data_IF_125329717306
#
_entry.id   IF_125329717306
#
_cell.length_a   1.000
_cell.length_b   1.000
_cell.length_c   1.000
_cell.angle_alpha   90.00
_cell.angle_beta   90.00
_cell.angle_gamma   90.00
#
_symmetry.space_group_name_H-M   'P 1'
#
loop_
_entity.id
_entity.type
_entity.pdbx_description
1 polymer ?
2 water ?
#
# COMPACT_ATOMS: atom_id res chain seq x y z
N UNK A 5 3.59 12.27 15.39
CA UNK A 5 2.26 11.93 14.79
C UNK A 5 1.75 13.04 13.88
N UNK A 6 1.35 12.66 12.67
CA UNK A 6 0.83 13.61 11.68
C UNK A 6 -0.47 14.27 12.14
N UNK A 7 -0.57 15.59 12.00
CA UNK A 7 -1.78 16.30 12.43
C UNK A 7 -2.49 17.05 11.31
N UNK A 8 -1.84 17.20 10.16
CA UNK A 8 -2.47 17.93 9.06
C UNK A 8 -3.76 17.24 8.67
N UNK A 9 -3.86 15.94 8.93
CA UNK A 9 -5.09 15.23 8.64
C UNK A 9 -5.32 14.20 9.74
N UNK A 10 -6.58 13.81 9.97
CA UNK A 10 -6.91 12.82 11.01
C UNK A 10 -6.35 11.45 10.60
N UNK A 11 -6.21 10.55 11.56
CA UNK A 11 -5.66 9.23 11.27
C UNK A 11 -6.54 8.35 10.38
N UNK A 12 -7.83 8.68 10.27
CA UNK A 12 -8.72 7.90 9.41
C UNK A 12 -8.96 8.60 8.07
N UNK A 13 -8.02 9.46 7.69
CA UNK A 13 -8.07 10.20 6.43
C UNK A 13 -7.84 9.30 5.20
N UNK A 14 -8.71 9.43 4.20
CA UNK A 14 -8.58 8.69 2.95
C UNK A 14 -7.94 9.61 1.90
N UNK A 15 -7.14 9.05 1.00
CA UNK A 15 -6.56 9.87 -0.04
C UNK A 15 -5.18 10.45 0.21
N UNK A 16 -4.68 11.26 -0.74
CA UNK A 16 -3.36 11.86 -0.59
C UNK A 16 -3.21 12.75 0.63
N UNK A 17 -1.98 12.82 1.11
CA UNK A 17 -1.65 13.67 2.25
C UNK A 17 -1.19 15.02 1.68
N UNK A 18 -1.74 16.14 2.18
CA UNK A 18 -1.33 17.46 1.68
C UNK A 18 0.16 17.66 1.83
N UNK A 19 0.80 18.13 0.76
CA UNK A 19 2.22 18.41 0.81
C UNK A 19 3.11 17.25 0.48
N UNK A 20 2.53 16.08 0.20
CA UNK A 20 3.34 14.90 -0.12
C UNK A 20 3.03 14.38 -1.53
N UNK A 21 3.83 14.79 -2.53
CA UNK A 21 3.52 14.28 -3.87
C UNK A 21 4.00 12.86 -4.13
N UNK A 22 3.44 12.27 -5.18
CA UNK A 22 3.86 10.95 -5.64
C UNK A 22 5.37 11.10 -5.89
N UNK A 23 6.15 10.08 -5.53
CA UNK A 23 7.58 10.15 -5.73
C UNK A 23 8.37 10.51 -4.47
N UNK A 24 7.70 10.99 -3.43
CA UNK A 24 8.37 11.34 -2.18
C UNK A 24 9.08 10.10 -1.62
N UNK A 25 10.27 10.31 -1.06
CA UNK A 25 11.08 9.21 -0.54
C UNK A 25 11.56 9.46 0.89
N UNK A 26 11.53 8.41 1.72
CA UNK A 26 12.01 8.51 3.10
C UNK A 26 12.89 7.28 3.34
N UNK A 27 14.01 7.45 4.03
CA UNK A 27 14.90 6.32 4.28
C UNK A 27 14.31 5.27 5.24
N UNK A 28 13.68 5.74 6.31
CA UNK A 28 13.11 4.88 7.37
C UNK A 28 11.59 4.95 7.56
N UNK A 29 11.01 3.84 8.03
CA UNK A 29 9.56 3.77 8.26
C UNK A 29 9.03 4.79 9.24
N UNK A 30 9.83 5.15 10.25
CA UNK A 30 9.37 6.12 11.23
C UNK A 30 9.01 7.45 10.56
N UNK A 31 9.76 7.81 9.52
CA UNK A 31 9.53 9.05 8.76
C UNK A 31 8.26 8.91 7.93
N UNK A 32 8.05 7.74 7.34
CA UNK A 32 6.84 7.50 6.57
C UNK A 32 5.64 7.70 7.51
N UNK A 33 5.75 7.19 8.73
CA UNK A 33 4.66 7.33 9.70
C UNK A 33 4.39 8.78 10.09
N UNK A 34 5.44 9.52 10.40
CA UNK A 34 5.29 10.91 10.79
C UNK A 34 4.69 11.79 9.69
N UNK A 35 4.89 11.39 8.44
CA UNK A 35 4.36 12.15 7.30
C UNK A 35 2.85 11.93 7.13
N UNK A 36 2.34 10.86 7.73
CA UNK A 36 0.92 10.55 7.63
C UNK A 36 0.59 9.61 6.48
N UNK A 37 1.56 9.36 5.61
CA UNK A 37 1.33 8.49 4.47
C UNK A 37 1.02 7.04 4.89
N UNK A 38 1.77 6.50 5.85
CA UNK A 38 1.50 5.15 6.36
C UNK A 38 1.84 5.22 7.85
N UNK A 39 0.81 5.44 8.66
CA UNK A 39 0.99 5.60 10.11
C UNK A 39 1.57 4.46 10.92
N UNK A 40 1.20 3.20 10.61
CA UNK A 40 1.77 2.09 11.40
C UNK A 40 3.29 1.93 11.24
N UNK A 41 3.99 1.82 12.37
CA UNK A 41 5.43 1.65 12.35
C UNK A 41 5.83 0.27 11.89
N UNK A 42 5.00 -0.72 12.20
CA UNK A 42 5.32 -2.09 11.82
C UNK A 42 4.37 -2.74 10.82
N UNK A 43 3.07 -2.73 11.11
CA UNK A 43 2.08 -3.36 10.21
C UNK A 43 2.21 -2.88 8.77
N UNK A 44 1.96 -3.78 7.82
CA UNK A 44 2.06 -3.41 6.41
C UNK A 44 0.81 -2.72 5.86
N UNK A 45 -0.24 -2.64 6.66
CA UNK A 45 -1.48 -2.04 6.21
C UNK A 45 -2.11 -1.25 7.36
N UNK A 46 -2.62 -0.06 7.05
CA UNK A 46 -3.29 0.75 8.04
C UNK A 46 -4.78 0.71 7.70
N UNK A 47 -5.59 0.18 8.62
CA UNK A 47 -7.03 0.12 8.36
C UNK A 47 -7.82 -0.26 9.60
N UNK A 48 -9.13 -0.07 9.54
CA UNK A 48 -10.02 -0.41 10.66
C UNK A 48 -11.15 -1.23 10.07
N UNK A 49 -11.47 -2.35 10.71
CA UNK A 49 -12.52 -3.23 10.22
C UNK A 49 -13.91 -2.59 10.24
N UNK A 50 -14.05 -1.43 10.88
CA UNK A 50 -15.34 -0.76 10.88
C UNK A 50 -15.32 0.49 9.99
N UNK A 51 -14.37 0.57 9.07
CA UNK A 51 -14.30 1.75 8.22
C UNK A 51 -13.68 1.38 6.87
N UNK A 52 -12.38 1.13 6.86
CA UNK A 52 -11.69 0.76 5.62
C UNK A 52 -10.18 0.86 5.79
N UNK A 53 -9.44 0.63 4.70
CA UNK A 53 -7.98 0.67 4.69
C UNK A 53 -7.51 2.01 4.10
N UNK A 54 -6.58 2.67 4.79
CA UNK A 54 -6.09 3.96 4.35
C UNK A 54 -4.76 3.89 3.61
N UNK A 55 -3.97 2.87 3.91
CA UNK A 55 -2.66 2.77 3.27
C UNK A 55 -1.99 1.42 3.44
N UNK A 56 -1.03 1.15 2.57
CA UNK A 56 -0.29 -0.09 2.70
C UNK A 56 1.11 0.06 2.14
N UNK A 57 2.00 -0.80 2.64
CA UNK A 57 3.39 -0.83 2.22
C UNK A 57 3.68 -2.16 1.57
N UNK A 58 4.30 -2.12 0.39
CA UNK A 58 4.69 -3.33 -0.35
C UNK A 58 6.17 -3.55 -0.04
N UNK A 59 6.48 -4.64 0.64
CA UNK A 59 7.87 -4.89 1.02
C UNK A 59 8.30 -6.32 0.72
N UNK A 60 7.96 -6.81 -0.45
CA UNK A 60 8.32 -8.18 -0.78
C UNK A 60 7.06 -8.97 -0.50
N UNK A 61 6.46 -9.49 -1.56
CA UNK A 61 5.22 -10.22 -1.40
C UNK A 61 5.31 -11.62 -0.82
N UNK A 62 4.13 -12.21 -0.67
CA UNK A 62 4.00 -13.55 -0.16
C UNK A 62 3.70 -14.39 -1.39
N UNK A 63 3.83 -15.70 -1.24
CA UNK A 63 3.56 -16.65 -2.32
C UNK A 63 3.71 -16.09 -3.73
N UNK A 64 2.64 -16.14 -4.51
CA UNK A 64 2.72 -15.65 -5.87
C UNK A 64 2.27 -14.20 -6.09
N UNK A 65 2.51 -13.31 -5.13
CA UNK A 65 2.13 -11.90 -5.33
C UNK A 65 2.94 -11.40 -6.53
N UNK A 66 2.32 -10.60 -7.40
CA UNK A 66 3.02 -10.06 -8.56
C UNK A 66 2.80 -8.55 -8.61
N UNK A 67 3.82 -7.82 -9.02
CA UNK A 67 3.76 -6.36 -9.09
C UNK A 67 4.03 -5.88 -10.52
N UNK A 68 3.07 -5.16 -11.10
CA UNK A 68 3.24 -4.61 -12.44
C UNK A 68 3.18 -3.08 -12.46
N UNK A 69 3.40 -2.48 -11.29
CA UNK A 69 3.41 -1.03 -11.18
C UNK A 69 2.02 -0.42 -11.09
N UNK A 70 1.32 -0.38 -12.22
CA UNK A 70 -0.03 0.17 -12.28
C UNK A 70 -1.04 -0.73 -11.59
N UNK A 71 -0.64 -1.96 -11.30
CA UNK A 71 -1.51 -2.88 -10.58
C UNK A 71 -0.69 -4.01 -9.97
N UNK A 72 -1.22 -4.62 -8.93
CA UNK A 72 -0.50 -5.70 -8.27
C UNK A 72 -1.45 -6.56 -7.46
N UNK A 73 -1.02 -7.79 -7.18
CA UNK A 73 -1.82 -8.68 -6.34
C UNK A 73 -1.20 -8.60 -4.96
N UNK A 74 -2.02 -8.85 -3.95
CA UNK A 74 -1.62 -8.69 -2.57
C UNK A 74 -2.19 -9.81 -1.71
N UNK A 75 -1.53 -10.09 -0.58
CA UNK A 75 -1.99 -11.16 0.31
C UNK A 75 -2.32 -10.66 1.72
N UNK A 76 -3.43 -11.16 2.27
CA UNK A 76 -3.85 -10.78 3.60
C UNK A 76 -2.92 -11.27 4.71
N UNK A 77 -3.29 -10.98 5.95
CA UNK A 77 -2.46 -11.36 7.10
C UNK A 77 -3.16 -12.36 8.01
N UNK A 78 -2.41 -12.85 9.00
CA UNK A 78 -2.94 -13.81 9.95
C UNK A 78 -2.66 -15.25 9.56
N UNK A 79 -3.37 -16.19 10.18
CA UNK A 79 -3.18 -17.60 9.87
C UNK A 79 -1.95 -18.21 10.53
N UNK A 90 5.34 -19.41 9.29
CA UNK A 90 4.56 -20.64 9.19
C UNK A 90 3.06 -20.42 9.43
N UNK A 91 2.25 -20.66 8.40
CA UNK A 91 0.80 -20.51 8.49
C UNK A 91 0.22 -21.82 9.01
N UNK A 92 -0.48 -21.76 10.14
CA UNK A 92 -1.06 -22.95 10.75
C UNK A 92 -2.58 -23.04 10.70
N UNK A 93 -3.23 -22.00 10.17
CA UNK A 93 -4.69 -22.00 10.07
C UNK A 93 -5.17 -20.99 9.05
N UNK A 94 -6.43 -21.12 8.65
CA UNK A 94 -7.04 -20.23 7.67
C UNK A 94 -7.04 -18.77 8.11
N UNK A 95 -6.90 -17.85 7.15
CA UNK A 95 -6.97 -16.43 7.46
C UNK A 95 -8.46 -16.16 7.53
N UNK A 96 -8.84 -15.03 8.12
CA UNK A 96 -10.25 -14.67 8.26
C UNK A 96 -10.46 -13.28 7.69
N UNK A 97 -11.69 -12.97 7.27
CA UNK A 97 -11.94 -11.64 6.74
C UNK A 97 -12.34 -10.75 7.92
N UNK A 98 -11.34 -10.43 8.73
CA UNK A 98 -11.49 -9.61 9.91
C UNK A 98 -10.29 -8.68 9.96
N UNK A 99 -10.35 -7.73 10.89
CA UNK A 99 -9.29 -6.78 11.12
C UNK A 99 -8.84 -6.09 9.82
N UNK A 100 -7.55 -6.09 9.51
CA UNK A 100 -7.10 -5.41 8.29
C UNK A 100 -7.50 -6.12 6.98
N UNK A 101 -7.70 -7.43 7.01
CA UNK A 101 -8.14 -8.14 5.80
C UNK A 101 -9.52 -7.61 5.43
N UNK A 102 -10.36 -7.42 6.45
CA UNK A 102 -11.70 -6.91 6.23
C UNK A 102 -11.66 -5.44 5.82
N UNK A 103 -10.76 -4.67 6.44
CA UNK A 103 -10.67 -3.25 6.12
C UNK A 103 -10.37 -3.04 4.63
N UNK A 104 -9.43 -3.82 4.11
CA UNK A 104 -9.05 -3.68 2.70
C UNK A 104 -10.21 -4.11 1.80
N UNK A 105 -10.93 -5.16 2.20
CA UNK A 105 -12.08 -5.65 1.44
C UNK A 105 -13.20 -4.61 1.38
N UNK A 106 -13.36 -3.85 2.48
CA UNK A 106 -14.37 -2.81 2.57
C UNK A 106 -14.13 -1.66 1.57
N UNK A 107 -12.90 -1.48 1.11
CA UNK A 107 -12.62 -0.42 0.14
C UNK A 107 -13.17 -0.76 -1.25
N UNK A 108 -13.36 -2.06 -1.50
CA UNK A 108 -13.85 -2.53 -2.79
C UNK A 108 -15.30 -2.10 -2.98
N UNK A 109 -15.61 -1.49 -4.13
CA UNK A 109 -16.97 -1.03 -4.37
C UNK A 109 -17.94 -2.17 -4.67
N UNK A 110 -18.20 -2.98 -3.66
CA UNK A 110 -19.11 -4.13 -3.79
C UNK A 110 -19.50 -4.59 -2.38
N UNK A 111 -20.71 -5.17 -2.23
CA UNK A 111 -21.11 -5.64 -0.89
C UNK A 111 -20.09 -6.65 -0.42
N UNK A 112 -19.69 -6.58 0.85
CA UNK A 112 -18.69 -7.51 1.34
C UNK A 112 -19.19 -8.95 1.37
N UNK A 113 -18.33 -9.87 0.93
CA UNK A 113 -18.65 -11.29 0.87
C UNK A 113 -17.48 -12.07 1.45
N UNK A 114 -17.65 -12.66 2.63
CA UNK A 114 -16.55 -13.42 3.24
C UNK A 114 -16.50 -14.89 2.85
N UNK A 115 -17.27 -15.28 1.84
CA UNK A 115 -17.28 -16.67 1.39
C UNK A 115 -16.47 -16.88 0.12
N UNK A 116 -16.79 -16.10 -0.91
CA UNK A 116 -16.09 -16.20 -2.19
C UNK A 116 -15.39 -14.89 -2.57
N UNK A 117 -15.55 -13.86 -1.75
CA UNK A 117 -14.94 -12.59 -2.08
C UNK A 117 -15.86 -11.83 -3.01
N UNK A 118 -15.36 -10.76 -3.62
CA UNK A 118 -16.18 -9.96 -4.50
C UNK A 118 -15.33 -9.18 -5.50
N UNK A 119 -16.00 -8.69 -6.54
CA UNK A 119 -15.35 -7.89 -7.57
C UNK A 119 -16.21 -6.68 -7.88
N UNK A 120 -15.57 -5.54 -8.03
CA UNK A 120 -16.31 -4.32 -8.33
C UNK A 120 -16.30 -4.00 -9.82
N UNK A 121 -17.48 -3.77 -10.38
CA UNK A 121 -17.58 -3.41 -11.80
C UNK A 121 -17.10 -1.96 -11.90
N UNK A 122 -17.66 -1.10 -11.05
CA UNK A 122 -17.28 0.31 -11.01
C UNK A 122 -16.18 0.45 -9.93
N UNK A 123 -15.03 -0.16 -10.21
CA UNK A 123 -13.91 -0.15 -9.27
C UNK A 123 -13.41 1.23 -8.86
N UNK A 124 -13.52 2.23 -9.73
CA UNK A 124 -13.03 3.55 -9.38
C UNK A 124 -13.86 4.24 -8.30
N UNK A 125 -15.06 3.73 -8.03
CA UNK A 125 -15.88 4.32 -6.98
C UNK A 125 -15.47 3.81 -5.60
N UNK A 126 -14.53 2.87 -5.56
CA UNK A 126 -14.07 2.34 -4.27
C UNK A 126 -13.24 3.35 -3.50
N UNK A 127 -12.94 3.02 -2.24
CA UNK A 127 -12.14 3.93 -1.42
C UNK A 127 -10.66 3.85 -1.79
N UNK A 128 -9.97 4.99 -1.81
CA UNK A 128 -8.55 5.06 -2.15
C UNK A 128 -7.62 4.50 -1.08
N UNK A 129 -6.53 3.87 -1.53
CA UNK A 129 -5.51 3.34 -0.65
C UNK A 129 -4.17 3.99 -1.06
N UNK A 130 -3.49 4.65 -0.12
CA UNK A 130 -2.16 5.20 -0.41
C UNK A 130 -1.21 3.99 -0.42
N UNK A 131 -0.35 3.90 -1.45
CA UNK A 131 0.58 2.77 -1.55
C UNK A 131 2.03 3.24 -1.50
N UNK A 132 2.81 2.61 -0.62
CA UNK A 132 4.22 2.92 -0.48
C UNK A 132 5.00 1.67 -0.87
N UNK A 133 6.04 1.79 -1.68
CA UNK A 133 6.86 0.62 -2.03
C UNK A 133 8.18 0.75 -1.27
N UNK A 134 8.60 -0.34 -0.64
CA UNK A 134 9.83 -0.38 0.16
C UNK A 134 10.91 -1.18 -0.56
N UNK A 135 12.17 -0.84 -0.33
CA UNK A 135 13.32 -1.51 -0.95
C UNK A 135 13.33 -3.04 -0.87
N UNK A 136 12.82 -3.60 0.23
CA UNK A 136 12.80 -5.05 0.38
C UNK A 136 11.96 -5.78 -0.66
N UNK A 137 11.05 -5.06 -1.32
CA UNK A 137 10.23 -5.70 -2.33
C UNK A 137 11.04 -5.92 -3.61
N UNK A 138 12.27 -5.41 -3.61
CA UNK A 138 13.13 -5.52 -4.78
C UNK A 138 13.49 -6.94 -5.15
N UNK A 139 13.29 -7.87 -4.23
CA UNK A 139 13.61 -9.26 -4.50
C UNK A 139 12.56 -9.90 -5.42
N UNK A 140 11.34 -9.39 -5.39
CA UNK A 140 10.26 -9.95 -6.22
C UNK A 140 9.48 -8.92 -7.04
N UNK A 141 10.08 -7.75 -7.26
CA UNK A 141 9.42 -6.69 -8.02
C UNK A 141 10.41 -5.70 -8.61
N UNK A 142 10.23 -5.38 -9.89
CA UNK A 142 11.10 -4.43 -10.57
C UNK A 142 10.73 -2.98 -10.24
N UNK A 143 9.60 -2.78 -9.57
CA UNK A 143 9.16 -1.43 -9.23
C UNK A 143 9.59 -0.90 -7.87
N UNK A 144 10.22 -1.75 -7.06
CA UNK A 144 10.66 -1.30 -5.75
C UNK A 144 11.78 -0.26 -5.88
N UNK A 145 11.84 0.70 -4.96
CA UNK A 145 12.91 1.69 -5.07
C UNK A 145 14.25 1.05 -4.70
N UNK A 146 15.34 1.63 -5.20
CA UNK A 146 16.67 1.08 -4.91
C UNK A 146 17.03 1.21 -3.43
N UNK A 147 16.37 2.12 -2.72
CA UNK A 147 16.66 2.37 -1.31
C UNK A 147 15.44 2.96 -0.60
N UNK A 148 15.29 2.68 0.70
CA UNK A 148 14.19 3.25 1.46
C UNK A 148 12.74 2.96 1.07
N UNK A 149 11.90 3.98 1.23
CA UNK A 149 10.46 3.90 0.97
C UNK A 149 10.04 5.04 0.04
N UNK A 150 9.13 4.75 -0.88
CA UNK A 150 8.66 5.75 -1.85
C UNK A 150 7.12 5.70 -1.98
N UNK A 151 6.48 6.87 -1.98
CA UNK A 151 5.03 6.97 -2.12
C UNK A 151 4.71 6.93 -3.60
N UNK A 152 3.91 5.95 -4.02
CA UNK A 152 3.58 5.75 -5.42
C UNK A 152 2.19 6.17 -5.87
N UNK A 153 1.41 6.68 -4.94
CA UNK A 153 0.08 7.14 -5.28
C UNK A 153 -1.10 6.34 -4.76
N UNK A 154 -2.26 6.70 -5.31
CA UNK A 154 -3.53 6.12 -4.94
C UNK A 154 -3.91 4.91 -5.79
N UNK A 155 -4.31 3.83 -5.11
CA UNK A 155 -4.76 2.61 -5.76
C UNK A 155 -6.15 2.25 -5.23
N UNK A 156 -6.86 1.39 -5.95
CA UNK A 156 -8.20 0.98 -5.55
C UNK A 156 -8.28 -0.54 -5.62
N UNK A 157 -9.12 -1.12 -4.78
CA UNK A 157 -9.28 -2.56 -4.74
C UNK A 157 -10.30 -3.02 -5.80
N UNK A 158 -9.82 -3.75 -6.80
CA UNK A 158 -10.68 -4.24 -7.88
C UNK A 158 -11.47 -5.47 -7.45
N UNK A 159 -10.80 -6.37 -6.75
CA UNK A 159 -11.45 -7.59 -6.27
C UNK A 159 -10.59 -8.28 -5.23
N UNK A 160 -11.21 -9.19 -4.49
CA UNK A 160 -10.52 -9.97 -3.46
C UNK A 160 -11.18 -11.36 -3.41
N UNK A 161 -10.43 -12.37 -3.01
CA UNK A 161 -10.96 -13.72 -3.01
C UNK A 161 -10.09 -14.57 -2.14
N UNK A 162 -10.63 -15.70 -1.66
CA UNK A 162 -9.88 -16.62 -0.80
C UNK A 162 -9.31 -17.75 -1.66
N UNK A 163 -8.17 -18.29 -1.27
CA UNK A 163 -7.59 -19.40 -2.01
C UNK A 163 -6.59 -20.13 -1.11
N UNK A 164 -6.32 -21.39 -1.42
CA UNK A 164 -5.37 -22.17 -0.63
C UNK A 164 -3.94 -21.70 -0.89
N UNK A 165 -3.24 -21.36 0.18
CA UNK A 165 -1.87 -20.89 0.05
C UNK A 165 -0.86 -22.01 -0.08
N UNK A 166 0.41 -21.66 0.06
CA UNK A 166 1.48 -22.64 -0.03
C UNK A 166 1.40 -23.61 1.16
N UNK A 167 1.07 -23.05 2.32
CA UNK A 167 0.95 -23.82 3.56
C UNK A 167 -0.24 -24.78 3.54
N UNK A 168 -1.08 -24.68 2.52
CA UNK A 168 -2.24 -25.55 2.43
C UNK A 168 -3.50 -24.92 3.02
N UNK A 169 -3.33 -23.89 3.85
CA UNK A 169 -4.47 -23.22 4.47
C UNK A 169 -4.96 -22.03 3.63
N UNK A 170 -6.15 -21.54 3.96
CA UNK A 170 -6.76 -20.42 3.24
C UNK A 170 -6.09 -19.07 3.50
N UNK A 171 -5.95 -18.28 2.44
CA UNK A 171 -5.38 -16.93 2.53
C UNK A 171 -6.28 -16.01 1.71
N UNK A 172 -6.38 -14.75 2.10
CA UNK A 172 -7.19 -13.81 1.35
C UNK A 172 -6.28 -13.07 0.37
N UNK A 173 -6.74 -12.91 -0.87
CA UNK A 173 -5.96 -12.24 -1.91
C UNK A 173 -6.69 -11.01 -2.43
N UNK A 174 -5.93 -10.04 -2.91
CA UNK A 174 -6.51 -8.80 -3.42
C UNK A 174 -5.80 -8.35 -4.70
N UNK A 175 -6.55 -7.67 -5.55
CA UNK A 175 -6.00 -7.10 -6.78
C UNK A 175 -6.20 -5.60 -6.66
N UNK A 176 -5.10 -4.85 -6.68
CA UNK A 176 -5.12 -3.38 -6.58
C UNK A 176 -4.70 -2.77 -7.92
N UNK A 177 -5.36 -1.68 -8.29
CA UNK A 177 -5.09 -0.99 -9.54
C UNK A 177 -4.95 0.50 -9.26
N UNK A 178 -3.97 1.13 -9.91
CA UNK A 178 -3.70 2.54 -9.70
C UNK A 178 -4.79 3.48 -10.27
N UNK A 179 -5.11 4.55 -9.54
CA UNK A 179 -6.11 5.54 -10.00
C UNK A 179 -5.63 6.84 -9.42
N UNK A 180 -4.64 7.43 -10.10
CA UNK A 180 -3.99 8.65 -9.66
C UNK A 180 -3.61 9.49 -10.89
N UNK A 181 -3.79 10.81 -10.79
CA UNK A 181 -3.47 11.73 -11.88
C UNK A 181 -2.00 12.11 -11.90
N UNK A 182 -1.28 11.84 -10.82
CA UNK A 182 0.15 12.12 -10.80
C UNK A 182 0.72 10.87 -11.47
N UNK A 183 1.63 11.05 -12.44
CA UNK A 183 2.24 9.92 -13.15
C UNK A 183 3.04 9.03 -12.20
N UNK A 184 3.07 7.74 -12.49
CA UNK A 184 3.82 6.82 -11.65
C UNK A 184 5.29 7.22 -11.66
N UNK A 185 6.03 7.01 -10.56
CA UNK A 185 7.45 7.37 -10.49
C UNK A 185 8.32 6.67 -11.53
N UNK A 186 7.74 5.70 -12.23
CA UNK A 186 8.48 4.94 -13.24
C UNK A 186 8.16 5.39 -14.67
N UNK A 187 7.26 6.36 -14.82
CA UNK A 187 6.94 6.83 -16.16
C UNK A 187 7.95 7.92 -16.52
N UNK A 188 7.98 8.31 -17.79
CA UNK A 188 8.90 9.35 -18.22
C UNK A 188 8.48 10.64 -17.52
N UNK A 189 7.18 10.94 -17.60
CA UNK A 189 6.61 12.12 -16.97
C UNK A 189 6.89 12.13 -15.47
N UNK A 190 6.66 10.99 -14.82
CA UNK A 190 6.91 10.88 -13.38
C UNK A 190 8.35 11.20 -13.01
N UNK A 191 9.30 10.64 -13.75
CA UNK A 191 10.70 10.90 -13.47
C UNK A 191 11.05 12.39 -13.64
N UNK A 192 10.48 13.04 -14.66
CA UNK A 192 10.76 14.46 -14.89
C UNK A 192 10.22 15.30 -13.74
N UNK A 193 8.97 15.04 -13.37
CA UNK A 193 8.34 15.77 -12.28
C UNK A 193 9.13 15.67 -11.00
N UNK A 194 9.59 14.46 -10.68
CA UNK A 194 10.36 14.22 -9.48
C UNK A 194 11.64 15.06 -9.50
N UNK A 195 12.28 15.14 -10.66
CA UNK A 195 13.49 15.94 -10.79
C UNK A 195 13.17 17.42 -10.59
N UNK A 196 12.16 17.92 -11.30
CA UNK A 196 11.77 19.33 -11.21
C UNK A 196 11.33 19.77 -9.81
N UNK A 197 10.75 18.85 -9.05
CA UNK A 197 10.29 19.14 -7.69
C UNK A 197 11.41 19.03 -6.66
N UNK A 198 12.58 18.56 -7.10
CA UNK A 198 13.74 18.44 -6.22
C UNK A 198 13.62 17.43 -5.09
N UNK A 199 12.79 16.41 -5.28
CA UNK A 199 12.59 15.39 -4.26
C UNK A 199 13.81 14.49 -4.12
N UNK A 200 14.28 14.34 -2.90
CA UNK A 200 15.42 13.46 -2.67
C UNK A 200 15.10 12.64 -1.44
N UNK A 201 15.89 11.59 -1.21
CA UNK A 201 15.71 10.71 -0.06
C UNK A 201 15.75 11.57 1.19
N UNK A 202 14.71 11.50 2.00
CA UNK A 202 14.67 12.28 3.23
C UNK A 202 15.17 11.45 4.39
N UNK A 203 15.96 12.08 5.25
CA UNK A 203 16.50 11.41 6.42
C UNK A 203 16.00 12.10 7.68
N UNK A 204 16.05 11.39 8.81
CA UNK A 204 15.60 11.96 10.09
C UNK A 204 16.41 13.22 10.39
N UNK A 205 15.75 14.21 10.98
CA UNK A 205 16.41 15.47 11.33
C UNK A 205 17.56 15.16 12.28
N UNK A 206 18.79 15.35 11.81
CA UNK A 206 19.96 15.10 12.63
C UNK A 206 20.84 13.99 12.08
N UNK A 207 20.20 12.96 11.52
CA UNK A 207 20.91 11.83 10.94
C UNK A 207 21.89 12.39 9.91
N UNK A 208 21.47 13.47 9.26
CA UNK A 208 22.28 14.14 8.25
C UNK A 208 23.20 15.18 8.90
N UNK A 209 23.20 15.22 10.22
CA UNK A 209 24.05 16.15 10.96
C UNK A 209 25.22 15.34 11.51
N UNK A 210 24.88 14.22 12.14
CA UNK A 210 25.88 13.31 12.71
C UNK A 210 26.26 12.27 11.66
N UNK A 211 26.52 12.74 10.45
CA UNK A 211 26.89 11.86 9.35
C UNK A 211 25.85 12.03 8.24
#
# INVERSE_FOLDING_TARGET
GHMKECTIVPSNHYGPIPGIPVGTMWRFRVQVSESGVHRPHVAGIHGRSNDGAYSLVLAGGYEDDVDHGNFFTYTGSGGRDLSGNKRTAEQSCDQKLTNTNRALALNCFAPINDQEGAEAKDWRSGKPVRVVRNVKGGKNSKYAPAEGNRYDGIYKVVKYWPEKGKSGFLVWRYLLRRDDDEPGPWTKEGKDRIKKLGLTMQYPEGYLEALANREREKENSKREEEEQQEGGFASPRTG
#
